data_IF_111379827455
#
_entry.id   IF_111379827455
#
_cell.length_a   1.000
_cell.length_b   1.000
_cell.length_c   1.000
_cell.angle_alpha   90.00
_cell.angle_beta   90.00
_cell.angle_gamma   90.00
#
_symmetry.space_group_name_H-M   'P 1'
#
loop_
_entity.id
_entity.type
_entity.pdbx_description
1 polymer ?
#
# COMPACT_ATOMS: atom_id res chain seq x y z
N UNK A 1 -19.95 -4.34 13.37
CA UNK A 1 -20.51 -4.08 12.62
C UNK A 1 -21.92 -4.59 11.63
N UNK A 2 -22.38 -4.29 10.69
CA UNK A 2 -23.17 -4.91 10.12
C UNK A 2 -22.44 -5.30 8.93
N UNK A 3 -22.87 -6.90 8.37
CA UNK A 3 -22.51 -7.21 7.32
C UNK A 3 -21.90 -6.43 5.92
N UNK A 4 -23.28 -5.26 5.50
CA UNK A 4 -22.94 -4.54 4.40
C UNK A 4 -21.67 -3.53 4.62
N UNK A 5 -21.34 -2.71 6.05
CA UNK A 5 -20.76 -2.17 6.68
C UNK A 5 -18.97 -2.51 6.33
N UNK A 6 -19.15 -3.57 6.48
CA UNK A 6 -17.62 -4.63 6.62
C UNK A 6 -17.27 -4.78 4.74
N UNK A 7 -18.57 -4.81 4.22
CA UNK A 7 -18.15 -5.29 2.62
C UNK A 7 -17.54 -4.43 1.80
N UNK A 8 -18.45 -2.92 2.75
CA UNK A 8 -17.89 -1.21 2.16
C UNK A 8 -16.61 -1.09 2.44
N UNK A 9 -16.55 -1.37 3.92
CA UNK A 9 -14.92 -1.03 4.26
C UNK A 9 -14.09 -2.19 3.78
N UNK A 10 -14.26 -3.27 3.19
CA UNK A 10 -13.55 -4.12 2.47
C UNK A 10 -12.92 -3.83 1.53
N UNK A 11 -14.32 -3.27 0.27
CA UNK A 11 -14.18 -2.35 -0.90
C UNK A 11 -13.33 -1.50 -1.18
N UNK A 12 -13.31 -0.43 0.16
CA UNK A 12 -12.18 0.75 0.01
C UNK A 12 -10.67 0.02 0.28
N UNK A 13 -10.54 -1.17 1.53
CA UNK A 13 -9.55 -1.32 1.89
C UNK A 13 -8.66 -1.60 1.11
N UNK A 14 -9.34 -2.60 -0.16
CA UNK A 14 -8.94 -3.30 -1.22
C UNK A 14 -8.28 -2.54 -2.48
N UNK A 15 -8.62 -1.01 -2.67
CA UNK A 15 -8.70 0.24 -3.50
C UNK A 15 -7.29 1.09 -2.77
N UNK A 16 -6.97 1.45 -2.07
CA UNK A 16 -6.01 1.40 -1.16
C UNK A 16 -4.70 0.65 -1.14
N UNK A 17 -5.07 -0.50 -0.85
CA UNK A 17 -4.00 -1.96 -1.38
C UNK A 17 -3.24 -1.64 -2.67
N UNK A 18 -4.31 -1.81 -3.77
CA UNK A 18 -3.95 -1.65 -5.23
C UNK A 18 -3.36 -0.24 -5.35
N UNK A 19 -4.04 1.23 -4.56
CA UNK A 19 -3.65 2.15 -5.08
C UNK A 19 -1.50 2.14 -4.38
N UNK A 20 -1.55 1.52 -3.25
CA UNK A 20 -0.29 1.75 -2.52
C UNK A 20 0.43 0.87 -3.41
N UNK A 21 0.11 -0.40 -3.75
CA UNK A 21 1.20 -1.17 -5.08
C UNK A 21 1.54 -0.29 -6.07
N UNK A 22 0.64 0.17 -6.94
CA UNK A 22 0.89 1.13 -7.37
C UNK A 22 2.13 2.60 -8.01
N UNK A 23 2.00 3.02 -6.24
CA UNK A 23 2.92 3.60 -5.79
C UNK A 23 4.20 3.22 -5.12
N UNK A 24 4.11 2.24 -4.61
CA UNK A 24 5.95 1.53 -4.60
C UNK A 24 6.32 0.85 -5.90
N UNK A 25 5.62 0.77 -6.72
CA UNK A 25 6.42 0.14 -7.94
C UNK A 25 6.65 1.65 -8.91
N UNK A 26 6.02 2.69 -8.57
CA UNK A 26 6.58 4.07 -9.46
C UNK A 26 8.09 4.88 -8.35
N UNK A 27 7.91 4.28 -7.56
CA UNK A 27 9.00 4.93 -6.36
C UNK A 27 10.11 4.08 -6.51
N UNK A 28 10.31 2.65 -6.51
CA UNK A 28 11.12 1.86 -7.12
C UNK A 28 12.04 1.99 -8.75
N UNK A 29 10.92 2.62 -9.24
CA UNK A 29 11.20 3.17 -10.83
C UNK A 29 12.05 4.38 -10.61
N UNK A 30 11.41 5.46 -9.50
CA UNK A 30 12.24 6.30 -9.50
C UNK A 30 13.58 6.19 -8.68
N UNK A 31 13.37 5.50 -7.87
CA UNK A 31 15.16 5.17 -7.48
C UNK A 31 16.04 4.37 -8.39
N UNK A 32 15.29 3.75 -9.02
CA UNK A 32 16.80 3.13 -10.21
C UNK A 32 17.15 4.61 -11.41
N UNK A 33 16.06 5.13 -11.79
CA UNK A 33 16.75 6.41 -12.70
C UNK A 33 17.58 7.32 -11.69
N UNK A 34 17.25 7.47 -10.33
CA UNK A 34 18.24 8.96 -9.70
C UNK A 34 19.32 7.62 -9.37
N UNK A 35 19.25 6.64 -9.41
CA UNK A 35 20.97 5.79 -9.27
C UNK A 35 21.57 5.90 -10.54
N UNK A 36 21.27 5.75 -11.53
CA UNK A 36 21.44 5.41 -12.70
C UNK A 36 22.10 6.83 -13.59
N UNK A 37 21.49 7.86 -13.14
CA UNK A 37 21.95 9.00 -13.61
C UNK A 37 22.40 9.90 -12.26
N UNK A 38 23.56 9.05 -11.14
CA UNK A 38 24.34 9.45 -10.27
C UNK A 38 23.49 10.45 -8.95
N UNK A 39 22.26 10.88 -9.28
CA UNK A 39 21.45 11.14 -8.07
C UNK A 39 21.25 10.70 -6.80
N UNK A 40 21.27 11.56 -5.66
CA UNK A 40 21.01 10.77 -4.22
C UNK A 40 19.51 10.95 -4.42
N UNK A 41 19.41 9.22 -3.64
CA UNK A 41 17.96 9.24 -3.74
C UNK A 41 17.63 8.32 -2.54
N UNK A 42 18.31 9.14 -1.20
CA UNK A 42 17.91 9.07 0.01
C UNK A 42 16.49 9.50 0.30
N UNK A 43 16.18 10.37 0.00
CA UNK A 43 14.49 11.22 -0.09
C UNK A 43 13.96 9.73 -0.33
N UNK A 44 13.95 9.73 -1.94
CA UNK A 44 13.36 8.82 -2.53
C UNK A 44 13.16 7.38 -2.08
N UNK A 45 14.39 6.91 -1.34
CA UNK A 45 14.25 5.71 -0.57
C UNK A 45 13.11 5.57 1.08
N UNK A 46 13.54 6.95 1.20
CA UNK A 46 12.81 7.14 2.52
C UNK A 46 11.36 7.28 2.70
N UNK A 47 10.56 7.96 1.67
CA UNK A 47 9.18 7.66 0.74
C UNK A 47 8.76 6.21 0.83
N UNK A 48 9.49 5.52 -0.08
CA UNK A 48 9.21 4.31 -0.45
C UNK A 48 9.13 2.96 1.05
N UNK A 49 9.84 3.80 1.96
CA UNK A 49 9.38 2.68 3.20
C UNK A 49 8.22 3.29 3.76
N UNK A 50 7.81 4.55 3.59
CA UNK A 50 6.61 4.73 4.27
C UNK A 50 5.55 4.50 3.23
N UNK A 51 5.31 4.15 1.96
CA UNK A 51 4.53 3.42 1.26
C UNK A 51 4.57 2.07 1.78
N UNK A 52 5.80 1.35 2.37
CA UNK A 52 5.37 0.63 2.22
C UNK A 52 4.72 0.03 3.79
N UNK A 53 5.42 0.97 4.60
CA UNK A 53 4.92 0.74 5.91
C UNK A 53 3.47 0.76 6.04
N UNK A 54 3.00 1.79 5.34
CA UNK A 54 1.39 2.20 5.16
C UNK A 54 0.62 0.67 4.39
N UNK A 55 1.15 0.25 2.97
CA UNK A 55 0.77 -0.49 2.38
C UNK A 55 0.51 -2.09 3.50
N UNK A 56 1.19 -2.45 4.37
CA UNK A 56 1.19 -3.42 5.34
C UNK A 56 -0.27 -3.17 6.37
N UNK A 57 -0.12 -2.01 6.61
CA UNK A 57 -1.28 -1.47 7.68
C UNK A 57 -2.73 -2.67 6.90
N UNK A 58 -3.02 -1.87 5.25
CA UNK A 58 -3.77 -1.72 4.63
C UNK A 58 -4.35 -3.34 4.36
N UNK A 59 -2.91 -3.74 4.21
CA UNK A 59 -2.98 -5.33 4.17
C UNK A 59 -3.41 -6.41 5.21
N UNK A 60 -3.11 -5.89 6.56
CA UNK A 60 -3.42 -6.19 7.92
C UNK A 60 -4.77 -5.88 8.03
N UNK A 61 -5.31 -4.86 7.83
CA UNK A 61 -6.71 -4.81 8.00
C UNK A 61 -7.69 -5.49 7.01
N UNK A 62 -7.12 -5.35 5.62
CA UNK A 62 -7.97 -6.26 4.79
C UNK A 62 -8.05 -7.52 5.63
N UNK A 63 -7.32 -8.10 5.26
CA UNK A 63 -6.93 -9.33 6.10
C UNK A 63 -7.91 -9.86 7.17
N UNK A 64 -7.87 -8.30 7.88
CA UNK A 64 -9.14 -8.67 9.42
C UNK A 64 -10.40 -8.77 8.94
N UNK A 65 -11.22 -8.51 7.64
CA UNK A 65 -11.65 -7.64 7.36
C UNK A 65 -12.48 -8.79 6.80
N UNK A 66 -11.72 -9.64 5.98
CA UNK A 66 -12.01 -11.25 5.38
C UNK A 66 -12.52 -12.25 6.54
N UNK A 67 -11.58 -12.18 7.76
CA UNK A 67 -11.85 -12.99 9.04
C UNK A 67 -13.40 -12.73 9.20
N UNK A 68 -13.62 -11.15 9.81
CA UNK A 68 -15.00 -10.76 10.25
C UNK A 68 -15.86 -11.48 9.07
N UNK A 69 -15.80 -11.16 8.17
CA UNK A 69 -16.92 -11.81 6.64
C UNK A 69 -17.11 -13.42 6.58
N UNK A 70 -16.24 -13.93 7.00
CA UNK A 70 -16.15 -15.36 6.71
C UNK A 70 -16.50 -16.43 8.49
N UNK A 71 -17.20 -15.39 9.33
CA UNK A 71 -17.91 -15.98 10.48
C UNK A 71 -19.41 -15.21 10.21
#
# INVERSE_FOLDING_TARGET
MNREMLEQHLAMVEGHVTLGEGHIARQHELIVKLEQSGHESGEAISLLRSFKEMQEMHLAHRDRLKRELSV
#
